data_IF_454606064913
#
_entry.id   IF_454606064913
#
_cell.length_a   1.000
_cell.length_b   1.000
_cell.length_c   1.000
_cell.angle_alpha   90.00
_cell.angle_beta   90.00
_cell.angle_gamma   90.00
#
_symmetry.space_group_name_H-M   'P 1'
#
loop_
_entity.id
_entity.type
_entity.pdbx_description
1 polymer ?
#
# COMPACT_ATOMS: atom_id res chain seq x y z
N UNK A 1 -2.90 -1.72 12.73
CA UNK A 1 -3.55 -0.90 11.73
C UNK A 1 -1.79 -0.12 11.49
N UNK A 2 -1.71 0.33 9.82
CA UNK A 2 -0.20 0.97 9.62
C UNK A 2 -0.42 3.18 9.98
N UNK A 3 -0.40 3.31 9.80
CA UNK A 3 -0.52 4.90 9.61
C UNK A 3 0.06 5.35 7.91
N UNK A 4 -0.48 5.66 7.27
CA UNK A 4 -0.52 5.50 5.58
C UNK A 4 0.53 6.84 5.77
N UNK A 5 0.71 7.96 6.26
CA UNK A 5 1.40 9.34 6.52
C UNK A 5 2.61 8.53 6.63
N UNK A 6 2.64 8.14 7.25
CA UNK A 6 3.78 7.68 8.08
C UNK A 6 4.85 6.65 7.13
N UNK A 7 3.97 5.73 6.10
CA UNK A 7 4.11 4.99 5.07
C UNK A 7 4.93 5.46 4.19
N UNK A 8 3.84 6.98 3.63
CA UNK A 8 4.33 7.62 2.33
C UNK A 8 5.92 8.26 2.46
N UNK A 9 5.97 8.64 4.14
CA UNK A 9 7.50 9.36 4.34
C UNK A 9 8.36 8.59 4.13
N UNK A 10 8.11 7.29 4.46
CA UNK A 10 9.31 5.68 4.56
C UNK A 10 9.32 5.48 3.04
N UNK A 11 8.37 5.27 2.41
CA UNK A 11 8.90 4.92 0.81
C UNK A 11 9.18 6.32 0.02
N UNK A 12 9.34 7.19 0.17
CA UNK A 12 9.49 8.34 -0.35
C UNK A 12 11.02 8.76 0.02
N UNK A 13 11.45 8.71 1.49
CA UNK A 13 12.47 8.47 1.79
C UNK A 13 13.89 7.50 1.42
N UNK A 14 13.11 6.39 1.18
CA UNK A 14 13.95 5.32 0.06
C UNK A 14 15.00 4.95 0.98
N UNK A 15 15.73 3.84 0.71
CA UNK A 15 16.51 2.95 1.52
C UNK A 15 17.94 3.43 1.92
N UNK A 16 18.58 4.25 1.04
CA UNK A 16 19.62 5.28 0.98
C UNK A 16 19.96 5.86 2.07
N UNK A 17 18.59 6.57 2.65
CA UNK A 17 18.31 7.53 3.73
C UNK A 17 18.23 6.83 5.04
N UNK A 18 17.60 5.12 4.61
CA UNK A 18 17.12 4.72 5.63
C UNK A 18 15.13 5.13 5.96
N UNK A 19 15.07 4.54 4.79
CA UNK A 19 13.65 4.58 4.27
C UNK A 19 12.90 3.13 3.62
N UNK A 20 11.89 3.04 3.48
CA UNK A 20 11.84 1.77 3.31
C UNK A 20 11.68 1.68 1.68
N UNK A 21 12.23 0.55 0.77
CA UNK A 21 12.22 0.20 -0.78
C UNK A 21 10.66 0.02 -1.34
N UNK A 22 9.86 -0.70 -0.58
CA UNK A 22 8.59 -0.55 -0.87
C UNK A 22 7.56 -1.02 -0.39
N UNK A 23 6.20 -1.23 -0.26
CA UNK A 23 5.26 -1.84 0.30
C UNK A 23 3.86 -2.23 -0.97
N UNK A 24 3.22 -3.54 -0.30
CA UNK A 24 2.28 -3.90 -0.46
C UNK A 24 1.38 -3.83 0.31
N UNK A 25 -0.11 -3.03 0.09
CA UNK A 25 -0.88 -2.81 0.82
C UNK A 25 -2.47 -3.68 0.19
N UNK A 26 -3.03 -4.32 1.06
CA UNK A 26 -4.41 -5.12 0.47
C UNK A 26 -5.78 -4.31 1.06
N UNK A 27 -5.63 -3.72 2.37
CA UNK A 27 -6.55 -2.77 2.88
C UNK A 27 -6.01 -1.26 3.33
N UNK A 28 -6.76 -0.40 2.93
CA UNK A 28 -6.65 0.92 2.94
C UNK A 28 -7.65 1.52 4.04
N UNK A 29 -7.32 2.79 4.07
CA UNK A 29 -8.20 3.62 5.02
C UNK A 29 -8.38 5.07 4.63
N UNK A 30 -9.24 5.71 4.31
CA UNK A 30 -10.30 5.08 3.71
C UNK A 30 -10.29 4.39 2.51
N UNK A 31 -11.76 3.37 2.38
CA UNK A 31 -11.91 2.35 1.57
C UNK A 31 -12.98 2.96 0.57
N UNK A 32 -13.01 3.27 -0.79
CA UNK A 32 -12.01 2.58 -1.91
C UNK A 32 -11.24 4.01 -1.35
N UNK A 33 -9.87 3.79 -1.37
CA UNK A 33 -8.42 4.58 -1.45
C UNK A 33 -8.95 5.56 -2.74
N UNK A 34 -8.79 7.17 -2.25
CA UNK A 34 -9.16 8.29 -2.81
C UNK A 34 -8.03 8.30 -3.85
N UNK A 35 -8.51 8.51 -5.71
CA UNK A 35 -7.82 8.08 -6.91
C UNK A 35 -6.45 9.12 -6.89
N UNK A 36 -6.65 10.55 -5.92
CA UNK A 36 -5.72 11.54 -5.82
C UNK A 36 -4.85 11.44 -4.21
N UNK A 37 -4.88 10.75 -3.88
CA UNK A 37 -4.08 9.76 -3.15
C UNK A 37 -2.44 9.79 -3.15
N UNK A 38 -1.75 9.98 -2.73
CA UNK A 38 -0.41 10.17 -2.57
C UNK A 38 0.49 8.44 -3.33
N UNK A 39 -0.22 7.90 -2.16
CA UNK A 39 0.40 6.59 -2.30
C UNK A 39 -0.14 5.45 -3.59
N UNK A 40 -1.20 5.97 -4.62
CA UNK A 40 -1.53 5.68 -6.01
C UNK A 40 -0.13 6.21 -6.80
N UNK A 41 0.68 6.96 -6.22
CA UNK A 41 1.57 7.69 -7.20
C UNK A 41 3.08 7.14 -6.89
N UNK A 42 3.24 6.39 -6.16
CA UNK A 42 4.43 5.92 -5.62
C UNK A 42 4.71 4.48 -6.83
N UNK A 43 6.03 4.62 -7.46
CA UNK A 43 6.01 3.67 -8.25
C UNK A 43 6.56 2.22 -7.35
N UNK A 44 6.57 2.30 -5.53
CA UNK A 44 7.45 1.35 -5.30
C UNK A 44 6.04 1.01 -3.83
N UNK A 45 4.77 1.52 -4.33
CA UNK A 45 3.75 1.22 -3.46
C UNK A 45 2.73 0.70 -4.07
N UNK A 46 2.21 -0.52 -4.08
CA UNK A 46 1.12 -1.41 -5.01
C UNK A 46 0.10 -1.54 -3.89
N UNK A 47 -1.13 -1.41 -4.40
CA UNK A 47 -1.99 -1.84 -3.80
C UNK A 47 -3.36 -2.47 -4.50
N UNK A 48 -3.49 -3.66 -3.53
CA UNK A 48 -4.79 -4.87 -3.90
C UNK A 48 -5.92 -4.39 -3.48
N UNK A 49 -6.81 -4.80 -4.01
CA UNK A 49 -8.44 -4.02 -3.49
C UNK A 49 -9.03 -4.90 -2.77
N UNK A 50 -8.51 -5.30 -1.38
CA UNK A 50 -9.30 -6.35 -0.60
C UNK A 50 -9.24 -7.77 -1.15
N UNK A 51 -8.47 -7.88 -2.14
CA UNK A 51 -8.63 -9.47 -2.71
C UNK A 51 -7.32 -10.43 -1.81
N UNK A 52 -6.64 -10.31 -0.53
CA UNK A 52 -5.20 -11.00 -0.56
C UNK A 52 -5.77 -12.04 0.25
N UNK A 53 -7.12 -12.25 0.32
CA UNK A 53 -8.20 -13.71 0.79
C UNK A 53 -8.91 -14.28 -0.23
N UNK A 54 -8.70 -13.79 -1.27
CA UNK A 54 -9.33 -14.52 -2.43
C UNK A 54 -8.08 -15.66 -3.09
N UNK A 55 -8.54 -16.44 -2.82
CA UNK A 55 -7.86 -17.70 -3.56
C UNK A 55 -8.98 -18.46 -4.29
N UNK A 56 -8.27 -18.82 -5.61
CA UNK A 56 -9.37 -19.90 -6.34
C UNK A 56 -9.66 -21.27 -5.23
N UNK A 57 -8.85 -21.32 -4.66
CA UNK A 57 -9.42 -22.21 -3.07
C UNK A 57 -10.53 -21.89 -2.14
N UNK A 58 -10.61 -20.85 -2.31
CA UNK A 58 -11.81 -20.05 -1.13
C UNK A 58 -12.66 -20.39 -1.56
N UNK A 59 -13.42 -20.85 -2.50
CA UNK A 59 -14.64 -21.00 -3.47
C UNK A 59 -15.18 -22.18 -3.60
N UNK A 60 -14.09 -23.50 -3.40
CA UNK A 60 -14.66 -25.21 -3.29
C UNK A 60 -15.22 -25.52 -1.93
#
# INVERSE_FOLDING_TARGET
MVDQEALYRALTKGVEAGGLFGAGLDVTVPEPLPTDSPLLKLPNCFILSHAGSTTDDAYT
#
